data_IF_446094260110
#
_entry.id   IF_446094260110
#
_cell.length_a   1.000
_cell.length_b   1.000
_cell.length_c   1.000
_cell.angle_alpha   90.00
_cell.angle_beta   90.00
_cell.angle_gamma   90.00
#
_symmetry.space_group_name_H-M   'P 1'
#
loop_
_entity.id
_entity.type
_entity.pdbx_description
1 polymer ?
#
# COMPACT_ATOMS: atom_id res chain seq x y z
N UNK A 1 10.97 5.77 -2.06
CA UNK A 1 10.04 6.22 -2.74
C UNK A 1 9.12 5.38 -2.77
N UNK A 2 7.70 5.87 -3.22
CA UNK A 2 6.34 5.16 -2.94
C UNK A 2 5.88 4.27 -3.76
N UNK A 3 5.36 3.16 -3.31
CA UNK A 3 4.09 1.97 -4.48
C UNK A 3 3.36 2.88 -4.42
N UNK A 4 2.56 2.93 -5.64
CA UNK A 4 1.73 2.80 -6.22
C UNK A 4 0.42 1.93 -6.26
N UNK A 5 -0.73 2.39 -5.53
CA UNK A 5 -1.71 0.60 -5.37
C UNK A 5 -2.61 1.19 -5.98
N UNK A 6 -3.48 0.44 -6.65
CA UNK A 6 -5.09 0.82 -6.94
C UNK A 6 -5.86 0.86 -5.89
N UNK A 7 -7.13 1.46 -6.06
CA UNK A 7 -8.14 0.97 -4.68
C UNK A 7 -8.65 0.08 -4.29
N UNK A 8 -8.19 -0.88 -5.58
CA UNK A 8 -8.44 -2.61 -4.94
C UNK A 8 -7.59 -3.28 -3.82
N UNK A 9 -6.56 -3.17 -4.49
CA UNK A 9 -5.23 -3.28 -3.85
C UNK A 9 -4.87 -2.78 -2.38
N UNK A 10 -5.28 -1.93 -2.11
CA UNK A 10 -5.04 -0.95 -0.99
C UNK A 10 -6.36 -1.55 -0.12
N UNK A 11 -7.52 -1.50 -0.75
CA UNK A 11 -8.54 -2.35 -0.30
C UNK A 11 -8.62 -4.01 0.37
N UNK A 12 -7.88 -4.76 -0.72
CA UNK A 12 -6.85 -6.03 -0.18
C UNK A 12 -6.40 -5.78 1.18
N UNK A 13 -5.39 -4.85 0.84
CA UNK A 13 -4.18 -5.05 2.03
C UNK A 13 -5.05 -4.81 3.08
N UNK A 14 -5.95 -3.73 3.20
CA UNK A 14 -6.34 -3.38 4.46
C UNK A 14 -6.93 -3.70 5.16
N UNK A 15 -7.50 -5.39 4.17
CA UNK A 15 -8.59 -6.27 5.04
C UNK A 15 -7.39 -7.79 5.35
N UNK A 16 -6.27 -7.53 4.68
CA UNK A 16 -5.47 -8.70 4.85
C UNK A 16 -4.94 -8.37 5.89
N UNK A 17 -4.46 -7.06 5.92
CA UNK A 17 -3.77 -7.03 7.65
C UNK A 17 -4.91 -7.28 8.83
N UNK A 18 -6.19 -6.17 8.39
CA UNK A 18 -7.00 -6.41 9.53
C UNK A 18 -7.24 -8.15 9.78
N UNK A 19 -7.07 -9.13 9.49
CA UNK A 19 -7.68 -10.66 9.58
C UNK A 19 -5.96 -10.91 10.48
N UNK A 20 -5.18 -10.49 10.08
CA UNK A 20 -3.53 -10.77 10.90
C UNK A 20 -3.78 -10.49 12.28
N UNK A 21 -4.46 -8.88 12.43
CA UNK A 21 -4.30 -8.49 13.45
C UNK A 21 -5.24 -8.85 14.28
N UNK A 22 -5.99 -9.44 13.87
CA UNK A 22 -7.70 -9.94 14.32
C UNK A 22 -6.74 -11.30 14.70
N UNK A 23 -6.10 -11.67 14.63
CA UNK A 23 -5.60 -13.25 14.94
C UNK A 23 -6.16 -14.53 14.07
N UNK A 24 -7.13 -14.03 13.01
CA UNK A 24 -7.44 -14.99 12.18
C UNK A 24 -6.43 -15.60 11.19
N UNK A 25 -5.43 -14.60 10.68
CA UNK A 25 -4.43 -15.25 10.01
C UNK A 25 -2.84 -15.26 10.70
N UNK A 26 -2.15 -16.29 10.45
CA UNK A 26 -0.73 -16.69 11.29
C UNK A 26 0.13 -15.33 10.58
N UNK A 27 1.32 -14.76 11.20
CA UNK A 27 2.00 -14.52 10.52
C UNK A 27 3.33 -14.52 11.25
N UNK A 28 4.61 -14.04 10.71
CA UNK A 28 6.04 -13.96 11.02
C UNK A 28 6.36 -12.47 11.23
N UNK A 29 5.64 -11.68 10.97
CA UNK A 29 5.61 -10.09 11.08
C UNK A 29 5.60 -9.55 12.24
N UNK A 30 6.15 -8.15 12.31
CA UNK A 30 6.06 -7.27 14.09
C UNK A 30 4.35 -6.57 13.27
N UNK A 31 3.85 -6.97 14.19
CA UNK A 31 2.27 -6.01 14.43
C UNK A 31 2.51 -4.55 13.89
N UNK A 32 3.45 -4.34 15.03
CA UNK A 32 3.89 -2.59 14.73
C UNK A 32 3.78 -1.75 13.28
N UNK A 33 4.53 -2.89 12.30
CA UNK A 33 4.69 -2.23 10.93
C UNK A 33 3.62 -2.53 10.20
N UNK A 34 2.82 -3.56 10.77
CA UNK A 34 1.21 -4.03 9.94
C UNK A 34 0.12 -2.81 10.60
N UNK A 35 0.23 -2.10 11.74
CA UNK A 35 -0.36 -1.04 11.87
C UNK A 35 -0.01 -0.09 11.41
N UNK A 36 0.95 0.38 11.46
CA UNK A 36 2.02 1.43 10.43
C UNK A 36 1.00 1.36 9.10
N UNK A 37 1.27 0.23 8.57
CA UNK A 37 1.06 0.50 7.17
C UNK A 37 -0.89 0.64 7.05
N UNK A 38 -1.67 0.30 7.71
CA UNK A 38 -2.71 0.33 8.18
C UNK A 38 -3.38 2.06 8.10
N UNK A 39 -2.29 2.46 8.80
CA UNK A 39 -2.23 4.40 9.39
C UNK A 39 -2.08 5.14 7.53
N UNK A 40 -1.00 4.35 7.00
CA UNK A 40 -0.23 4.98 6.00
C UNK A 40 -1.70 4.81 4.67
N UNK A 41 -2.15 3.76 5.10
CA UNK A 41 -3.15 3.38 4.01
C UNK A 41 -4.67 4.27 4.80
N UNK A 42 -4.68 4.50 5.63
CA UNK A 42 -6.04 5.64 5.54
C UNK A 42 -5.45 6.93 5.64
N UNK A 43 -4.08 7.76 5.40
CA UNK A 43 -3.82 8.80 5.46
C UNK A 43 -3.78 8.99 3.67
N UNK A 44 -2.89 7.71 2.87
CA UNK A 44 -3.30 7.83 1.21
C UNK A 44 -3.96 9.17 0.85
N UNK A 45 -5.69 8.47 1.16
CA UNK A 45 -6.90 8.78 0.39
C UNK A 45 -6.63 10.68 0.90
N UNK A 46 -6.69 10.63 2.26
CA UNK A 46 -6.55 12.07 2.68
C UNK A 46 -5.68 13.33 2.29
N UNK A 47 -4.64 12.42 2.22
CA UNK A 47 -3.04 13.58 1.33
C UNK A 47 -3.32 13.72 0.16
N UNK A 48 -4.09 12.69 -0.47
CA UNK A 48 -4.63 13.52 -2.02
C UNK A 48 -5.96 14.37 -1.85
N UNK A 49 -6.84 14.19 -1.30
CA UNK A 49 -7.72 15.18 -1.04
C UNK A 49 -6.75 16.88 -0.52
N UNK A 50 -6.02 16.97 0.07
CA UNK A 50 -4.95 17.74 0.76
C UNK A 50 -4.09 18.69 -0.22
N UNK A 51 -3.71 17.61 -1.12
CA UNK A 51 -2.69 18.60 -2.03
C UNK A 51 -3.38 17.49 -4.24
N UNK A 52 -4.60 17.77 -4.35
CA UNK A 52 -5.01 17.06 -5.51
C UNK A 52 -3.89 17.52 -6.84
N UNK A 53 -3.76 18.88 -6.90
CA UNK A 53 -3.45 18.78 -8.16
C UNK A 53 -1.38 18.19 -8.47
N UNK A 54 -0.86 17.99 -7.01
CA UNK A 54 0.27 17.26 -6.58
C UNK A 54 -0.03 15.46 -7.11
N UNK A 55 -0.74 15.55 -6.87
CA UNK A 55 -0.97 13.74 -6.82
C UNK A 55 -1.34 13.65 -8.31
N UNK A 56 -2.20 14.25 -8.60
CA UNK A 56 -2.93 14.28 -9.92
C UNK A 56 -1.71 14.31 -10.67
N UNK A 57 -0.42 15.32 -10.83
CA UNK A 57 0.40 15.43 -11.87
C UNK A 57 1.56 14.25 -12.13
N UNK A 58 2.22 13.85 -10.50
CA UNK A 58 2.62 12.60 -10.37
C UNK A 58 2.08 10.97 -10.91
N UNK A 59 0.41 10.88 -10.73
CA UNK A 59 -0.05 9.99 -11.04
C UNK A 59 -0.10 9.99 -13.01
N UNK A 60 -0.78 10.94 -13.31
CA UNK A 60 -0.51 11.20 -15.28
C UNK A 60 0.67 11.58 -15.80
N UNK A 61 1.98 11.65 -14.98
CA UNK A 61 3.08 11.86 -15.35
C UNK A 61 3.54 10.14 -15.58
N UNK A 62 3.11 9.09 -14.59
CA UNK A 62 3.26 7.98 -14.53
C UNK A 62 2.80 6.83 -15.43
N UNK A 63 1.93 7.15 -16.23
CA UNK A 63 0.53 6.69 -16.47
C UNK A 63 -0.55 5.97 -15.37
N UNK A 64 -0.64 6.02 -14.62
CA UNK A 64 -1.68 5.76 -13.57
C UNK A 64 -2.85 6.11 -14.07
N UNK A 65 -3.84 5.26 -13.03
CA UNK A 65 -5.30 6.01 -13.26
C UNK A 65 -5.42 6.74 -11.88
N UNK A 66 -6.61 6.99 -11.80
CA UNK A 66 -7.29 8.78 -11.14
C UNK A 66 -7.82 7.62 -9.37
N UNK A 67 -7.91 6.36 -9.60
CA UNK A 67 -7.43 5.72 -8.34
C UNK A 67 -6.53 4.96 -7.61
N UNK A 68 -5.44 5.23 -8.36
CA UNK A 68 -4.47 5.36 -7.68
C UNK A 68 -3.34 5.66 -6.86
N UNK A 69 -2.78 5.18 -5.91
CA UNK A 69 -2.21 6.62 -4.95
C UNK A 69 -1.30 5.86 -4.52
N UNK A 70 -0.06 6.98 -4.52
CA UNK A 70 1.04 6.89 -3.84
C UNK A 70 1.03 6.11 -1.73
N UNK A 71 1.79 5.06 -1.99
CA UNK A 71 1.55 4.33 -0.08
C UNK A 71 3.14 4.38 0.21
N UNK A 72 3.49 5.22 1.37
CA UNK A 72 4.70 5.19 1.73
C UNK A 72 4.88 4.58 2.54
N UNK A 73 5.37 3.15 2.04
CA UNK A 73 6.32 1.85 3.06
C UNK A 73 8.05 2.16 3.29
N UNK A 74 8.17 1.72 4.80
CA UNK A 74 9.10 1.47 4.56
C UNK A 74 9.82 0.20 4.58
N UNK A 75 11.32 -0.13 4.09
CA UNK A 75 11.63 -1.66 4.06
C UNK A 75 10.98 -2.88 4.90
N UNK A 76 10.91 -2.26 6.20
CA UNK A 76 10.83 -2.75 7.32
C UNK A 76 8.83 -3.40 7.40
N UNK A 77 8.21 -2.53 6.98
CA UNK A 77 6.90 -2.44 6.73
C UNK A 77 6.20 -3.12 5.09
N UNK A 78 6.99 -3.05 4.35
CA UNK A 78 7.29 -3.70 3.42
C UNK A 78 7.67 -5.52 3.38
N UNK A 79 8.78 -5.58 3.93
CA UNK A 79 8.89 -6.83 4.28
C UNK A 79 7.99 -7.57 5.18
N UNK A 80 6.79 -6.89 6.10
CA UNK A 80 5.92 -7.38 7.18
C UNK A 80 4.96 -7.61 6.05
N UNK A 81 4.39 -6.79 4.91
CA UNK A 81 3.43 -6.65 4.24
C UNK A 81 4.07 -8.09 3.44
N UNK A 82 5.18 -8.48 2.81
CA UNK A 82 5.61 -9.60 2.00
C UNK A 82 5.38 -10.79 2.81
N UNK A 83 5.48 -11.02 3.96
CA UNK A 83 5.59 -12.16 4.52
C UNK A 83 4.23 -12.60 4.96
N UNK A 84 2.96 -11.57 4.39
CA UNK A 84 1.73 -12.12 4.77
C UNK A 84 1.05 -13.03 3.77
N UNK A 85 0.53 -14.07 4.24
CA UNK A 85 0.00 -15.32 3.26
C UNK A 85 -1.88 -14.79 2.79
N UNK A 86 -1.80 -15.12 1.95
CA UNK A 86 -3.35 -14.84 0.68
C UNK A 86 -3.05 -13.41 0.11
N UNK A 87 -1.79 -12.64 0.24
CA UNK A 87 -2.14 -11.26 -1.02
C UNK A 87 -2.18 -12.15 -2.25
N UNK A 88 -2.86 -11.32 -3.37
CA UNK A 88 -2.99 -11.41 -5.03
C UNK A 88 -1.91 -11.15 -5.83
N UNK A 89 -1.59 -11.63 -6.78
CA UNK A 89 -0.75 -11.45 -7.67
C UNK A 89 0.10 -10.22 -7.65
N UNK A 90 -1.56 -9.11 -8.09
CA UNK A 90 -1.55 -7.72 -8.14
C UNK A 90 -0.73 -6.68 -7.78
N UNK A 91 -1.63 -7.00 -5.79
CA UNK A 91 -0.27 -6.36 -4.92
C UNK A 91 1.02 -7.27 -4.55
N UNK A 92 1.25 -8.30 -4.81
CA UNK A 92 2.23 -8.61 -5.15
C UNK A 92 3.30 -7.92 -5.80
N UNK A 93 2.83 -7.88 -7.29
CA UNK A 93 3.58 -7.17 -8.30
C UNK A 93 3.55 -5.46 -7.50
N UNK A 94 2.74 -4.75 -7.25
CA UNK A 94 2.97 -3.70 -6.71
C UNK A 94 3.60 -3.24 -5.90
N UNK A 95 4.06 -3.92 -4.87
CA UNK A 95 4.91 -4.20 -3.97
C UNK A 95 6.16 -4.20 -4.52
N UNK A 96 6.38 -5.04 -5.37
CA UNK A 96 7.68 -5.71 -5.72
C UNK A 96 8.29 -4.69 -7.43
N UNK A 97 7.35 -4.09 -7.89
CA UNK A 97 7.87 -3.34 -9.34
C UNK A 97 8.73 -2.32 -8.99
N UNK A 98 8.10 -1.90 -7.26
CA UNK A 98 9.04 -0.53 -6.99
C UNK A 98 8.64 0.46 -7.37
N UNK A 99 9.03 1.97 -7.45
CA UNK A 99 8.81 2.64 -8.00
C UNK A 99 9.63 2.77 -9.60
N UNK A 100 8.43 2.85 -10.51
CA UNK A 100 9.12 2.96 -11.74
C UNK A 100 9.35 4.47 -11.92
N UNK A 101 10.69 4.47 -12.80
CA UNK A 101 11.41 5.80 -12.68
C UNK A 101 10.60 6.13 -13.78
N UNK A 102 10.16 7.74 -13.39
CA UNK A 102 9.00 8.89 -14.07
C UNK A 102 10.48 9.00 -15.15
#
# INVERSE_FOLDING_TARGET
>A
MPYWLAAGERCELRLTIGAVLDGAATTGADDSFLRAVLTELALAPVRDRVWPAMTAVARCAAGYSDDVLPIRLSGAERGAVLSLTGLSGAVLSALNDGPRAL
#
